data_IF_184496732718
#
_entry.id   IF_184496732718
#
_cell.length_a   1.000
_cell.length_b   1.000
_cell.length_c   1.000
_cell.angle_alpha   90.00
_cell.angle_beta   90.00
_cell.angle_gamma   90.00
#
_symmetry.space_group_name_H-M   'P 1'
#
loop_
_entity.id
_entity.type
_entity.pdbx_description
1 polymer ?
#
# COMPACT_ATOMS: atom_id res chain seq x y z
N UNK A 1 -3.93 1.27 -36.40
CA UNK A 1 -4.99 1.61 -35.42
C UNK A 1 -4.06 1.68 -34.02
N UNK A 2 -4.38 2.77 -33.25
CA UNK A 2 -2.88 2.33 -32.15
C UNK A 2 -3.17 1.38 -31.46
N UNK A 3 -2.15 1.12 -30.78
CA UNK A 3 -2.27 -0.01 -29.84
C UNK A 3 -3.11 0.56 -28.43
N UNK A 4 -3.87 -0.90 -28.22
CA UNK A 4 -4.70 -1.52 -27.21
C UNK A 4 -4.17 -1.21 -25.74
N UNK A 5 -5.06 0.10 -24.77
CA UNK A 5 -4.34 0.30 -23.53
C UNK A 5 -4.17 -0.97 -22.34
N UNK A 6 -3.23 -1.28 -22.12
CA UNK A 6 -3.35 -2.98 -21.38
C UNK A 6 -3.45 -2.32 -20.01
N UNK A 7 -4.91 -3.20 -19.21
CA UNK A 7 -5.87 -2.81 -18.20
C UNK A 7 -5.51 -3.94 -17.06
N UNK A 8 -4.39 -4.38 -15.88
CA UNK A 8 -5.05 -5.35 -15.28
C UNK A 8 -5.20 -4.67 -13.61
N UNK A 9 -6.49 -5.25 -13.44
CA UNK A 9 -7.37 -5.18 -12.06
C UNK A 9 -7.00 -6.65 -11.17
N UNK A 10 -6.71 -6.74 -10.16
CA UNK A 10 -6.53 -7.55 -9.33
C UNK A 10 -8.11 -7.56 -8.48
N UNK A 11 -8.44 -8.89 -7.76
CA UNK A 11 -9.60 -9.39 -7.63
C UNK A 11 -10.99 -8.49 -8.39
N UNK A 12 -10.72 -9.18 -9.51
CA UNK A 12 -11.78 -8.41 -10.40
C UNK A 12 -13.34 -9.32 -10.43
N UNK A 13 -12.98 -10.35 -9.99
CA UNK A 13 -14.27 -11.60 -9.82
C UNK A 13 -15.42 -11.06 -9.18
N UNK A 14 -15.25 -9.87 -8.45
CA UNK A 14 -16.64 -9.11 -7.32
C UNK A 14 -16.23 -8.29 -7.22
N UNK A 15 -17.36 -7.27 -6.31
CA UNK A 15 -17.47 -5.97 -5.82
C UNK A 15 -16.41 -5.13 -6.54
N UNK A 16 -15.78 -4.18 -6.14
CA UNK A 16 -15.47 -2.58 -6.41
C UNK A 16 -14.63 -3.57 -8.15
N UNK A 17 -13.58 -4.43 -7.49
CA UNK A 17 -12.83 -4.89 -8.85
C UNK A 17 -13.74 -5.31 -10.06
N UNK A 18 -14.40 -6.18 -9.80
CA UNK A 18 -15.60 -6.20 -11.21
C UNK A 18 -15.98 -5.61 -11.42
N UNK A 19 -16.72 -3.97 -10.85
CA UNK A 19 -17.55 -2.97 -11.26
C UNK A 19 -16.74 -2.57 -12.18
N UNK A 20 -14.82 -1.94 -11.87
CA UNK A 20 -14.21 -1.33 -12.31
C UNK A 20 -14.06 -2.18 -13.87
N UNK A 21 -13.47 -3.47 -13.99
CA UNK A 21 -13.52 -4.13 -14.72
C UNK A 21 -14.61 -3.81 -15.61
N UNK A 22 -15.89 -4.37 -15.81
CA UNK A 22 -17.40 -4.28 -16.58
C UNK A 22 -17.26 -2.83 -17.16
N UNK A 23 -16.37 -1.33 -16.08
CA UNK A 23 -16.58 -0.35 -16.63
C UNK A 23 -15.43 -0.13 -17.74
N UNK A 24 -14.36 -0.69 -17.37
CA UNK A 24 -13.35 -0.61 -18.28
C UNK A 24 -13.45 -1.78 -19.63
N UNK A 25 -14.40 -2.55 -19.42
CA UNK A 25 -15.32 -3.47 -20.92
C UNK A 25 -15.95 -2.91 -21.45
N UNK A 26 -16.49 -2.11 -21.25
CA UNK A 26 -17.35 -0.94 -22.24
C UNK A 26 -16.48 0.61 -22.75
N UNK A 27 -14.91 0.28 -22.62
CA UNK A 27 -14.20 1.34 -23.15
C UNK A 27 -13.54 0.79 -24.45
N UNK A 28 -13.86 1.09 -25.91
CA UNK A 28 -12.85 0.36 -27.49
C UNK A 28 -11.65 0.63 -26.80
N UNK A 29 -10.90 -0.91 -27.58
CA UNK A 29 -9.59 -0.10 -27.63
C UNK A 29 -8.53 -0.62 -26.50
N UNK A 30 -9.10 -1.47 -25.45
CA UNK A 30 -8.32 -2.18 -24.23
C UNK A 30 -8.05 -3.77 -24.39
N UNK A 31 -6.98 -4.02 -23.50
CA UNK A 31 -7.08 -5.04 -23.37
C UNK A 31 -6.76 -5.19 -22.02
N UNK A 32 -7.96 -6.23 -21.35
CA UNK A 32 -7.95 -6.10 -19.60
C UNK A 32 -7.95 -7.85 -19.45
N UNK A 33 -7.13 -7.10 -18.27
CA UNK A 33 -6.64 -8.86 -17.70
C UNK A 33 -7.40 -8.74 -15.92
N UNK A 34 -8.00 -9.73 -16.01
CA UNK A 34 -8.63 -10.05 -14.86
C UNK A 34 -7.35 -10.82 -14.06
N UNK A 35 -6.79 -10.27 -13.14
CA UNK A 35 -6.02 -11.10 -12.28
C UNK A 35 -6.58 -11.27 -10.74
N UNK A 36 -6.75 -13.00 -10.79
CA UNK A 36 -7.95 -13.35 -9.95
C UNK A 36 -6.78 -14.25 -8.96
N UNK A 37 -7.38 -14.89 -7.57
CA UNK A 37 -6.78 -16.04 -6.75
C UNK A 37 -6.70 -17.05 -7.57
N UNK A 38 -7.83 -17.59 -8.09
CA UNK A 38 -8.18 -18.90 -8.67
C UNK A 38 -9.05 -18.52 -9.78
N UNK A 39 -8.63 -18.20 -11.31
CA UNK A 39 -9.06 -18.02 -11.99
C UNK A 39 -10.32 -19.40 -12.64
N UNK A 40 -10.55 -20.07 -12.71
CA UNK A 40 -10.86 -21.15 -12.85
C UNK A 40 -12.46 -21.44 -12.22
N UNK A 41 -12.83 -19.83 -10.88
CA UNK A 41 -13.98 -20.33 -10.11
C UNK A 41 -15.19 -19.41 -11.34
N UNK A 42 -16.30 -19.37 -10.84
CA UNK A 42 -17.28 -19.13 -11.52
C UNK A 42 -17.37 -17.33 -11.79
N UNK A 43 -16.93 -16.81 -10.71
CA UNK A 43 -17.18 -15.35 -10.87
C UNK A 43 -15.64 -14.70 -11.98
N UNK A 44 -15.02 -15.32 -12.14
CA UNK A 44 -13.37 -15.29 -12.59
C UNK A 44 -14.11 -15.53 -14.34
N UNK A 45 -14.24 -16.99 -14.20
CA UNK A 45 -14.94 -17.49 -16.10
C UNK A 45 -16.06 -16.41 -16.50
N UNK A 46 -16.82 -16.02 -15.14
CA UNK A 46 -18.14 -14.88 -16.15
C UNK A 46 -17.60 -13.55 -16.81
N UNK A 47 -16.29 -13.45 -16.19
CA UNK A 47 -16.07 -11.36 -17.12
C UNK A 47 -15.60 -11.97 -18.12
N UNK A 48 -14.92 -13.38 -18.69
CA UNK A 48 -14.38 -13.63 -20.21
C UNK A 48 -15.83 -13.73 -21.15
N UNK A 49 -17.01 -13.37 -20.04
CA UNK A 49 -18.27 -13.20 -21.19
C UNK A 49 -19.13 -12.22 -21.30
N UNK A 50 -18.14 -11.19 -20.56
CA UNK A 50 -18.75 -9.54 -20.74
C UNK A 50 -19.32 -8.99 -21.79
N UNK A 51 -19.93 -8.24 -22.34
CA UNK A 51 -20.14 -7.36 -23.45
C UNK A 51 -18.72 -6.59 -23.16
N UNK A 52 -17.99 -6.47 -24.55
CA UNK A 52 -16.69 -5.71 -24.95
C UNK A 52 -16.86 -4.36 -26.02
N UNK A 53 -16.61 -3.36 -25.84
CA UNK A 53 -16.97 -2.88 -26.75
C UNK A 53 -15.18 -2.98 -27.82
N UNK A 54 -15.79 -2.07 -29.15
CA UNK A 54 -15.11 -2.53 -30.22
C UNK A 54 -13.36 -2.46 -29.73
N UNK A 55 -12.47 -3.81 -30.39
CA UNK A 55 -10.98 -3.87 -29.90
C UNK A 55 -11.04 -3.80 -28.60
N UNK A 56 -12.23 -4.17 -28.01
CA UNK A 56 -11.94 -4.84 -26.17
C UNK A 56 -11.55 -6.08 -26.37
N UNK A 57 -10.76 -6.86 -25.58
CA UNK A 57 -10.28 -8.15 -25.18
C UNK A 57 -9.96 -7.97 -24.08
N UNK A 58 -10.66 -9.86 -23.39
CA UNK A 58 -10.70 -9.79 -21.86
C UNK A 58 -9.88 -11.40 -21.77
N UNK A 59 -8.73 -10.83 -20.78
CA UNK A 59 -7.77 -12.30 -20.20
C UNK A 59 -7.76 -12.51 -18.72
N UNK A 60 -8.06 -13.93 -18.43
CA UNK A 60 -7.47 -14.00 -16.67
C UNK A 60 -6.04 -14.54 -16.86
N UNK A 61 -5.37 -14.59 -15.72
CA UNK A 61 -4.39 -14.38 -14.88
C UNK A 61 -4.70 -14.86 -13.24
N UNK A 62 -3.80 -15.89 -13.12
CA UNK A 62 -3.72 -16.37 -11.77
C UNK A 62 -2.88 -15.41 -10.52
N UNK A 63 -3.30 -14.69 -9.78
CA UNK A 63 -2.59 -13.87 -8.31
C UNK A 63 -3.62 -13.95 -7.36
N UNK A 64 -2.67 -14.54 -6.56
CA UNK A 64 -2.59 -15.23 -5.33
C UNK A 64 -2.15 -13.44 -4.48
N UNK A 65 -2.56 -13.04 -3.38
CA UNK A 65 -2.17 -11.83 -3.05
C UNK A 65 -0.85 -12.33 -2.18
N UNK A 66 -0.92 -12.97 -1.24
CA UNK A 66 -0.54 -14.55 -0.72
C UNK A 66 0.76 -15.03 -0.94
N UNK A 67 0.69 -15.36 -2.27
CA UNK A 67 1.95 -15.77 -2.90
C UNK A 67 2.82 -15.38 -3.45
N UNK A 68 4.12 -15.50 -2.74
CA UNK A 68 5.17 -14.73 -3.52
C UNK A 68 5.86 -15.05 -4.83
N UNK A 69 5.13 -15.93 -5.72
CA UNK A 69 5.73 -16.49 -7.12
C UNK A 69 4.64 -15.92 -8.25
N UNK A 70 3.11 -16.16 -7.78
CA UNK A 70 2.24 -15.92 -8.49
C UNK A 70 2.19 -14.68 -9.10
N UNK A 71 2.94 -13.53 -8.66
CA UNK A 71 2.87 -12.15 -9.68
C UNK A 71 3.76 -12.39 -11.07
N UNK A 72 4.96 -13.08 -10.68
CA UNK A 72 6.05 -13.44 -11.36
C UNK A 72 5.48 -13.89 -12.49
N UNK A 73 5.08 -15.37 -11.82
CA UNK A 73 4.05 -16.17 -13.23
C UNK A 73 2.97 -15.66 -13.89
N UNK A 74 2.49 -15.12 -13.12
CA UNK A 74 1.73 -14.24 -14.34
C UNK A 74 2.14 -13.35 -15.24
N UNK A 75 2.85 -12.73 -14.70
CA UNK A 75 4.56 -11.59 -16.01
C UNK A 75 4.91 -12.73 -17.14
N UNK A 76 5.07 -14.01 -16.85
CA UNK A 76 5.55 -14.79 -17.84
C UNK A 76 4.59 -15.56 -18.79
N UNK A 77 3.42 -15.67 -17.77
CA UNK A 77 1.94 -15.50 -18.44
C UNK A 77 1.83 -15.00 -19.59
N UNK A 78 1.72 -13.72 -19.21
CA UNK A 78 0.82 -12.70 -19.89
C UNK A 78 2.09 -12.62 -21.16
N UNK A 79 3.54 -12.19 -20.78
CA UNK A 79 4.45 -12.09 -21.61
C UNK A 79 4.40 -13.17 -23.10
N UNK A 80 4.01 -14.67 -22.88
CA UNK A 80 3.83 -15.91 -23.50
C UNK A 80 3.06 -15.56 -24.73
N UNK A 81 1.57 -14.77 -23.98
CA UNK A 81 0.24 -13.89 -25.04
C UNK A 81 0.90 -12.99 -25.61
N UNK A 82 1.93 -12.46 -25.82
CA UNK A 82 2.41 -10.98 -26.36
C UNK A 82 2.09 -9.82 -25.83
N UNK A 83 1.64 -10.10 -24.04
CA UNK A 83 1.90 -8.83 -23.61
C UNK A 83 3.24 -8.76 -22.74
N UNK A 84 3.59 -7.35 -22.94
CA UNK A 84 4.99 -6.92 -22.83
C UNK A 84 5.32 -5.85 -21.72
N UNK A 85 4.21 -5.42 -21.48
CA UNK A 85 3.55 -4.02 -20.32
C UNK A 85 2.68 -3.95 -20.19
N UNK A 86 2.16 -3.53 -18.60
CA UNK A 86 1.31 -2.69 -18.48
C UNK A 86 0.94 -1.46 -18.13
N UNK A 87 0.02 -1.03 -18.78
CA UNK A 87 -0.81 0.41 -18.97
C UNK A 87 -0.77 1.09 -17.35
N UNK A 88 -2.02 -0.03 -17.31
CA UNK A 88 -2.55 0.61 -15.68
C UNK A 88 -3.17 -0.71 -15.18
N UNK A 89 -1.95 -0.11 -13.64
CA UNK A 89 -2.06 -1.47 -12.81
C UNK A 89 -3.15 -1.01 -11.86
N UNK A 90 -4.38 -1.75 -11.66
CA UNK A 90 -5.25 -1.53 -10.49
C UNK A 90 -5.21 -2.71 -9.37
N UNK A 91 -4.47 -2.19 -8.51
CA UNK A 91 -4.15 -3.07 -6.91
C UNK A 91 -5.41 -3.27 -6.34
N UNK A 92 -6.25 -3.42 -6.56
CA UNK A 92 -7.89 -3.57 -5.98
C UNK A 92 -8.07 -4.92 -5.01
N UNK A 93 -7.09 -5.94 -4.91
CA UNK A 93 -7.43 -7.09 -4.06
C UNK A 93 -6.92 -6.78 -2.74
N UNK A 94 -8.08 -6.92 -1.53
CA UNK A 94 -8.02 -6.87 -0.26
C UNK A 94 -8.81 -8.22 0.84
N UNK A 95 -8.71 -7.92 1.76
CA UNK A 95 -9.38 -8.52 2.82
C UNK A 95 -10.02 -7.65 3.95
N UNK A 96 -11.02 -7.98 4.90
CA UNK A 96 -11.44 -7.56 5.87
C UNK A 96 -12.09 -8.99 6.70
N UNK A 97 -11.62 -9.31 7.60
CA UNK A 97 -12.20 -10.29 7.90
C UNK A 97 -12.63 -10.63 9.41
N UNK A 98 -12.32 -9.25 9.93
CA UNK A 98 -12.89 -9.08 11.80
C UNK A 98 -12.70 -7.87 11.44
N UNK A 99 -13.30 -6.99 12.57
CA UNK A 99 -13.19 -5.83 13.10
C UNK A 99 -13.24 -5.34 14.89
N UNK A 100 -12.16 -6.14 15.39
CA UNK A 100 -12.23 -5.73 17.09
C UNK A 100 -11.42 -4.35 17.44
N UNK A 101 -12.07 -4.32 18.84
CA UNK A 101 -11.37 -3.10 19.31
C UNK A 101 -9.76 -3.35 19.37
N UNK A 102 -8.91 -1.93 19.40
CA UNK A 102 -7.68 -2.40 19.72
C UNK A 102 -7.25 -2.86 20.94
N UNK A 103 -8.19 -2.92 21.63
CA UNK A 103 -7.96 -4.10 22.93
C UNK A 103 -7.78 -5.53 22.71
N UNK A 104 -8.59 -6.21 21.85
CA UNK A 104 -8.98 -7.07 21.48
C UNK A 104 -8.20 -7.70 20.26
N UNK A 105 -7.58 -7.08 19.50
CA UNK A 105 -7.14 -6.80 17.95
C UNK A 105 -5.77 -7.95 18.43
N UNK A 106 -5.59 -9.19 17.98
CA UNK A 106 -5.09 -10.17 17.54
C UNK A 106 -3.54 -9.91 16.80
N UNK A 107 -2.79 -10.18 17.20
CA UNK A 107 -1.33 -10.02 16.52
C UNK A 107 -1.51 -11.17 14.82
N UNK A 108 -1.73 -12.10 14.79
CA UNK A 108 -2.03 -12.94 13.61
C UNK A 108 -3.20 -12.36 12.63
N UNK A 109 -4.62 -11.75 13.78
CA UNK A 109 -5.03 -11.28 12.01
C UNK A 109 -4.51 -10.03 11.64
N UNK A 110 -3.75 -9.18 11.91
CA UNK A 110 -3.28 -7.98 11.79
C UNK A 110 -2.17 -8.61 10.58
N UNK A 111 -1.43 -9.13 10.90
CA UNK A 111 -0.45 -9.91 10.32
C UNK A 111 -1.13 -10.84 9.07
N UNK A 112 -2.18 -11.46 8.94
CA UNK A 112 -2.73 -11.88 7.56
C UNK A 112 -3.54 -10.53 6.68
N UNK A 113 -4.07 -9.95 7.30
CA UNK A 113 -4.51 -8.62 6.83
C UNK A 113 -3.32 -7.99 6.01
N UNK A 114 -2.01 -7.51 6.17
CA UNK A 114 -0.88 -7.07 6.11
C UNK A 114 -0.93 -7.68 4.83
N UNK A 115 -0.81 -9.26 4.96
CA UNK A 115 -0.10 -9.99 4.01
C UNK A 115 -1.00 -9.81 2.49
N UNK A 116 -1.76 -9.58 2.93
CA UNK A 116 -3.01 -9.67 1.49
C UNK A 116 -3.13 -7.78 1.11
N UNK A 117 -3.08 -6.97 2.04
CA UNK A 117 -3.57 -5.91 1.59
C UNK A 117 -2.28 -4.97 1.30
N UNK A 118 -1.37 -5.29 2.04
CA UNK A 118 0.01 -4.04 1.62
C UNK A 118 1.02 -5.19 1.02
N UNK A 119 1.34 -6.90 1.55
CA UNK A 119 2.59 -7.30 0.95
C UNK A 119 1.92 -7.63 -0.66
N UNK A 120 0.78 -8.04 -0.22
CA UNK A 120 -0.21 -8.51 -1.92
C UNK A 120 0.18 -7.07 -2.96
N UNK A 121 0.44 -5.68 -2.51
CA UNK A 121 0.56 -5.04 -3.14
C UNK A 121 2.17 -4.23 -4.02
N UNK A 122 2.85 -5.05 -2.46
CA UNK A 122 4.60 -5.16 -2.72
C UNK A 122 4.67 -5.82 -3.81
N UNK A 123 4.34 -7.13 -3.71
CA UNK A 123 4.96 -8.34 -4.93
C UNK A 123 4.18 -7.79 -6.10
N UNK A 124 3.77 -7.14 -6.46
CA UNK A 124 3.04 -6.71 -7.93
C UNK A 124 4.14 -5.69 -8.25
N UNK A 125 5.04 -4.90 -7.65
CA UNK A 125 5.73 -3.69 -8.12
C UNK A 125 6.94 -3.93 -7.42
N UNK A 126 7.97 -3.92 -8.08
CA UNK A 126 9.27 -3.90 -7.63
C UNK A 126 9.95 -2.29 -7.76
N UNK A 127 9.57 -1.45 -6.89
CA UNK A 127 10.17 -0.31 -7.00
C UNK A 127 11.55 -0.36 -6.64
N UNK A 128 13.02 0.33 -7.05
CA UNK A 128 14.59 0.70 -6.41
C UNK A 128 14.24 1.32 -6.03
N UNK A 129 13.52 1.49 -4.36
CA UNK A 129 13.59 2.76 -3.39
C UNK A 129 14.11 2.17 -2.32
N UNK A 130 15.21 2.71 -1.60
CA UNK A 130 15.87 2.25 -0.40
C UNK A 130 15.11 2.71 1.32
N UNK A 131 13.59 2.15 1.19
CA UNK A 131 13.32 2.29 2.45
C UNK A 131 12.08 1.28 2.33
N UNK A 132 11.53 0.62 1.19
CA UNK A 132 10.48 0.07 1.26
C UNK A 132 9.93 -0.90 2.66
N UNK A 133 11.00 -1.38 3.55
CA UNK A 133 10.43 -2.36 4.54
C UNK A 133 10.42 -1.47 6.08
N UNK A 134 11.49 0.21 5.88
CA UNK A 134 11.08 0.74 7.30
C UNK A 134 9.70 2.02 7.63
N UNK A 135 9.88 2.63 5.99
CA UNK A 135 8.88 3.76 5.83
C UNK A 135 7.36 3.25 6.18
N UNK A 136 6.56 2.18 5.45
CA UNK A 136 5.66 1.65 5.49
C UNK A 136 4.95 1.27 7.07
N UNK A 137 6.15 1.05 7.81
CA UNK A 137 5.73 0.44 9.26
C UNK A 137 5.55 1.50 10.19
N UNK A 138 6.03 2.84 9.39
CA UNK A 138 5.92 4.07 10.53
C UNK A 138 4.46 4.90 9.94
N UNK A 139 3.58 4.44 9.21
CA UNK A 139 2.49 4.69 8.36
C UNK A 139 1.48 4.26 9.37
N UNK A 140 1.80 2.84 9.48
CA UNK A 140 0.94 1.76 10.76
C UNK A 140 0.71 2.24 12.14
N UNK A 141 2.59 2.79 12.12
CA UNK A 141 2.48 3.44 13.77
C UNK A 141 1.39 4.53 14.16
N UNK A 142 1.47 5.20 12.97
CA UNK A 142 0.66 6.54 12.65
C UNK A 142 -0.90 6.83 12.86
N UNK A 143 -1.22 5.16 12.27
CA UNK A 143 -2.32 5.08 12.39
C UNK A 143 -3.12 4.54 13.74
N UNK A 144 -2.28 3.68 14.54
CA UNK A 144 -2.49 3.23 15.79
C UNK A 144 -2.98 4.39 16.87
N UNK A 145 -1.36 5.39 16.78
CA UNK A 145 -1.65 6.13 17.02
C UNK A 145 -2.73 7.46 17.41
N UNK A 146 -3.03 7.62 16.27
CA UNK A 146 -4.44 8.07 16.27
C UNK A 146 -6.12 7.52 16.31
N UNK A 147 -5.72 6.20 16.63
CA UNK A 147 -6.55 5.43 17.11
C UNK A 147 -7.20 5.62 18.56
N UNK A 148 -5.68 5.59 19.12
CA UNK A 148 -5.45 6.15 20.72
C UNK A 148 -6.06 7.30 20.63
N UNK A 149 -5.88 7.92 20.09
CA UNK A 149 -5.64 9.80 20.38
C UNK A 149 -7.93 10.05 20.52
N UNK A 150 -8.14 9.10 19.73
CA UNK A 150 -9.83 9.00 19.40
C UNK A 150 -9.91 8.52 20.86
N UNK A 151 -9.46 7.19 20.79
CA UNK A 151 -10.46 5.95 22.18
C UNK A 151 -10.29 6.71 23.13
N UNK A 152 -8.60 7.17 23.55
CA UNK A 152 -8.24 7.87 25.01
C UNK A 152 -8.25 9.03 25.24
N UNK A 153 -9.58 9.82 25.72
CA UNK A 153 -10.00 11.14 25.69
C UNK A 153 -9.07 11.61 26.81
N UNK A 154 -8.56 10.89 27.69
CA UNK A 154 -7.77 11.48 28.85
C UNK A 154 -6.02 11.63 28.15
N UNK A 155 -5.85 11.06 27.45
CA UNK A 155 -4.51 10.64 26.91
C UNK A 155 -3.72 11.91 26.10
N UNK A 156 -3.25 12.37 25.59
CA UNK A 156 -2.19 13.80 24.67
C UNK A 156 -1.38 12.43 24.11
N UNK A 157 -1.74 11.67 22.51
CA UNK A 157 -1.10 10.94 21.89
C UNK A 157 -1.15 11.39 20.65
N UNK A 158 0.22 11.30 20.02
CA UNK A 158 0.75 12.02 18.60
C UNK A 158 2.57 11.52 18.55
N UNK A 159 2.73 11.06 16.70
CA UNK A 159 3.49 10.65 17.03
C UNK A 159 4.89 11.90 16.69
N UNK A 160 6.08 11.92 16.67
CA UNK A 160 7.00 12.90 16.29
C UNK A 160 7.84 12.06 15.62
N UNK A 161 8.21 13.03 14.23
CA UNK A 161 9.43 12.63 13.60
C UNK A 161 10.64 12.96 13.64
N UNK A 162 12.22 12.35 14.44
CA UNK A 162 12.86 13.28 14.91
C UNK A 162 14.23 13.71 14.03
N UNK A 163 13.60 13.69 12.97
CA UNK A 163 14.15 14.25 11.68
C UNK A 163 15.50 12.87 11.07
N UNK A 164 16.23 13.32 10.21
CA UNK A 164 17.01 12.57 9.59
C UNK A 164 18.55 12.56 10.39
N UNK A 165 18.50 12.16 11.77
CA UNK A 165 19.04 12.40 12.62
C UNK A 165 20.50 11.44 12.94
N UNK A 166 21.67 11.72 12.87
CA UNK A 166 23.19 11.17 13.05
C UNK A 166 23.30 9.94 14.45
N UNK A 167 22.87 9.27 13.89
CA UNK A 167 22.86 8.14 15.04
C UNK A 167 23.40 6.95 14.20
N UNK A 168 23.95 5.73 14.68
CA UNK A 168 24.55 5.19 13.72
C UNK A 168 23.47 4.15 12.68
N UNK A 169 21.96 3.92 13.60
CA UNK A 169 21.23 3.70 12.23
C UNK A 169 20.64 5.01 11.51
N UNK A 170 20.31 5.85 11.61
CA UNK A 170 20.49 7.14 10.94
C UNK A 170 21.78 7.46 9.68
N UNK A 171 22.85 7.25 10.28
CA UNK A 171 23.96 7.13 9.25
C UNK A 171 24.10 5.62 8.65
N UNK A 172 23.29 4.53 8.95
CA UNK A 172 23.28 3.47 8.00
C UNK A 172 22.13 3.74 7.14
N UNK A 173 20.95 4.28 7.52
CA UNK A 173 20.32 4.67 6.26
C UNK A 173 20.79 5.80 5.42
N UNK A 174 21.64 6.72 5.57
CA UNK A 174 22.26 7.84 4.98
C UNK A 174 23.17 6.93 3.62
N UNK A 175 23.69 5.99 3.90
CA UNK A 175 24.60 5.31 3.15
C UNK A 175 23.53 4.55 2.27
N UNK A 176 22.71 4.11 2.35
CA UNK A 176 21.63 3.54 1.82
C UNK A 176 20.62 4.34 0.77
N UNK A 177 21.46 5.80 0.57
CA UNK A 177 20.69 7.02 0.00
C UNK A 177 21.52 7.42 -0.82
N UNK A 178 22.81 6.54 -0.53
CA UNK A 178 24.02 7.25 -1.48
C UNK A 178 24.67 9.01 -0.95
N UNK A 179 24.36 9.24 0.29
CA UNK A 179 24.78 10.37 1.94
C UNK A 179 26.09 10.00 2.57
N UNK A 180 26.39 10.88 3.09
CA UNK A 180 27.81 10.58 4.02
C UNK A 180 26.95 10.35 4.71
N UNK A 181 26.21 11.09 5.61
CA UNK A 181 25.87 11.14 6.70
C UNK A 181 24.34 11.55 6.90
N UNK A 182 23.31 11.32 8.23
CA UNK A 182 21.96 11.88 8.13
C UNK A 182 22.36 14.02 8.08
N UNK A 183 21.50 14.31 8.21
CA UNK A 183 21.38 15.65 8.15
C UNK A 183 21.06 16.33 9.38
N UNK A 184 20.72 16.31 10.58
CA UNK A 184 20.90 16.85 11.61
C UNK A 184 21.91 15.97 12.69
N UNK A 185 21.88 16.58 13.94
CA UNK A 185 22.76 16.13 15.21
C UNK A 185 21.75 15.33 16.24
N UNK A 186 21.99 14.62 16.63
CA UNK A 186 21.59 13.99 18.01
C UNK A 186 21.07 15.00 19.41
N UNK A 187 21.71 15.86 19.32
CA UNK A 187 21.39 17.35 19.98
C UNK A 187 19.89 18.00 19.58
N UNK A 188 20.89 18.29 18.22
CA UNK A 188 19.53 19.37 17.52
C UNK A 188 18.10 18.24 17.94
N UNK A 189 17.86 17.38 17.32
CA UNK A 189 16.55 16.88 17.22
C UNK A 189 16.22 16.62 18.72
N UNK A 190 17.00 15.76 19.46
CA UNK A 190 16.27 16.10 20.77
C UNK A 190 15.47 17.54 21.77
N UNK A 191 16.41 18.15 21.26
CA UNK A 191 16.13 19.42 21.97
C UNK A 191 14.68 20.12 21.30
N UNK A 192 14.66 19.84 20.17
CA UNK A 192 13.08 19.90 19.21
C UNK A 192 12.26 19.29 19.97
N UNK A 193 12.52 17.48 19.98
CA UNK A 193 11.54 16.81 20.61
C UNK A 193 10.87 17.24 21.58
N UNK A 194 12.06 17.23 22.26
CA UNK A 194 11.29 17.92 23.94
C UNK A 194 10.45 19.02 24.25
N UNK A 195 11.25 19.68 23.44
CA UNK A 195 10.41 21.45 23.10
C UNK A 195 8.65 20.86 22.17
N UNK A 196 8.54 19.95 21.57
CA UNK A 196 7.24 19.87 20.88
C UNK A 196 6.65 19.47 22.76
N UNK A 197 7.39 17.77 22.77
CA UNK A 197 6.74 16.96 23.96
C UNK A 197 6.16 18.02 25.38
N UNK A 198 6.89 19.34 25.70
CA UNK A 198 6.78 20.22 26.27
C UNK A 198 5.10 21.14 26.51
N UNK A 199 5.30 21.59 25.14
CA UNK A 199 4.47 22.35 24.58
C UNK A 199 3.05 21.43 23.97
N UNK A 200 3.14 20.42 24.40
CA UNK A 200 1.65 19.46 23.65
C UNK A 200 1.01 19.46 24.36
N UNK A 201 -0.70 19.34 24.16
CA UNK A 201 -1.85 19.30 25.05
C UNK A 201 -2.97 18.29 23.92
N UNK A 202 -4.04 18.11 24.49
CA UNK A 202 -4.84 17.03 23.80
C UNK A 202 -5.38 17.77 22.93
N UNK A 203 -5.71 19.06 23.04
CA UNK A 203 -6.45 19.62 21.94
C UNK A 203 -5.27 20.00 21.09
N UNK A 204 -4.39 20.88 21.23
CA UNK A 204 -3.74 20.81 19.74
C UNK A 204 -2.61 19.85 18.99
N UNK A 205 -2.38 18.94 20.09
CA UNK A 205 -1.33 18.03 19.17
C UNK A 205 -1.77 16.63 19.10
N UNK A 206 -2.94 15.88 20.12
CA UNK A 206 -3.24 14.68 20.43
C UNK A 206 -3.71 14.20 18.86
N UNK A 207 -3.20 12.99 18.10
CA UNK A 207 -4.14 12.70 16.78
C UNK A 207 -3.62 13.55 16.08
N UNK A 208 -2.42 14.58 15.81
CA UNK A 208 -1.57 14.77 14.67
C UNK A 208 -0.19 14.25 14.38
N UNK A 209 0.95 14.89 13.20
CA UNK A 209 1.74 14.64 13.31
C UNK A 209 2.72 15.65 13.29
N UNK A 210 3.80 15.83 14.05
CA UNK A 210 5.10 16.76 14.13
C UNK A 210 6.09 16.39 13.77
N UNK A 211 6.66 17.28 13.17
CA UNK A 211 8.05 17.21 13.20
C UNK A 211 9.28 17.79 14.61
N UNK A 212 10.24 17.10 14.88
CA UNK A 212 11.20 17.90 15.82
C UNK A 212 11.36 19.27 15.50
N UNK A 213 11.03 20.14 14.99
CA UNK A 213 10.56 21.40 14.43
C UNK A 213 9.57 22.13 15.05
N UNK A 214 8.53 21.33 15.63
CA UNK A 214 7.29 21.89 15.99
C UNK A 214 6.43 22.09 14.83
N UNK A 215 7.03 21.86 13.19
CA UNK A 215 5.89 21.76 12.36
C UNK A 215 4.72 20.75 12.48
N UNK A 216 3.25 21.06 12.14
CA UNK A 216 2.31 20.17 12.18
C UNK A 216 2.47 19.42 10.36
N UNK A 217 2.96 18.28 10.03
CA UNK A 217 2.67 17.67 8.85
C UNK A 217 1.48 16.87 8.59
N UNK A 218 0.74 16.76 7.40
CA UNK A 218 -0.21 16.08 7.29
C UNK A 218 0.38 14.28 7.18
N UNK A 219 -0.99 13.47 7.53
CA UNK A 219 -0.74 12.29 7.23
C UNK A 219 -0.49 12.26 5.98
#
# INVERSE_FOLDING_TARGET
MASPTIVLVTGAGRGIGRGIFELYAAKPNHTLIAANRNPDDGPSQELLKLPTAEGTTVQLVKIEATDDNDALSAVETLRSRGINHIDILIANAGKATSWPKLEDAKIPDIQDHINTNVFGFVRLNAIPFPNAVYGPTKILQHWYTKTIAIAETWLTAFPIDPGFVQTEMGNRGARSFNLEQASITVDESVQGVVKVIDASTKETHSGKLFLWTGEEVPW
#
